data_IF_652457376654
#
_entry.id   IF_652457376654
#
_cell.length_a   1.000
_cell.length_b   1.000
_cell.length_c   1.000
_cell.angle_alpha   90.00
_cell.angle_beta   90.00
_cell.angle_gamma   90.00
#
_symmetry.space_group_name_H-M   'P 1'
#
loop_
_entity.id
_entity.type
_entity.pdbx_description
1 polymer ?
#
# COMPACT_ATOMS: atom_id res chain seq x y z
N UNK A 1 -11.68 7.69 -17.26
CA UNK A 1 -10.99 7.85 -18.66
C UNK A 1 -9.30 8.07 -18.47
N UNK A 2 -8.84 7.13 -19.60
CA UNK A 2 -6.98 7.08 -19.83
C UNK A 2 -7.29 8.06 -21.11
N UNK A 3 -6.71 8.82 -21.22
CA UNK A 3 -6.79 9.49 -22.45
C UNK A 3 -5.37 9.16 -23.70
N UNK A 4 -4.05 8.98 -22.55
CA UNK A 4 -3.13 8.43 -23.55
C UNK A 4 -2.27 7.49 -22.59
N UNK A 5 -1.92 7.64 -21.48
CA UNK A 5 -1.42 6.42 -20.56
C UNK A 5 -1.90 6.62 -19.20
N UNK A 6 -1.34 5.74 -18.47
CA UNK A 6 -1.51 5.64 -17.18
C UNK A 6 -0.43 6.31 -16.58
N UNK A 7 -0.81 7.48 -15.78
CA UNK A 7 0.00 8.74 -14.85
C UNK A 7 1.38 8.33 -14.42
N UNK A 8 1.50 7.47 -13.92
CA UNK A 8 2.71 6.96 -13.39
C UNK A 8 4.04 7.16 -14.66
N UNK A 9 3.82 6.52 -15.80
CA UNK A 9 4.87 6.80 -16.56
C UNK A 9 4.91 8.15 -17.25
N UNK A 10 4.37 9.09 -17.15
CA UNK A 10 4.18 10.82 -17.50
C UNK A 10 5.53 11.56 -17.04
N UNK A 11 5.75 11.08 -15.89
CA UNK A 11 7.14 11.81 -14.81
C UNK A 11 8.30 11.45 -15.47
N UNK A 12 8.19 9.60 -15.97
CA UNK A 12 9.77 9.32 -16.41
C UNK A 12 9.96 10.04 -17.39
N UNK A 13 9.03 9.82 -18.72
CA UNK A 13 8.35 10.20 -19.97
C UNK A 13 9.06 12.20 -20.37
N UNK A 14 8.98 12.67 -19.08
CA UNK A 14 8.53 13.91 -19.74
C UNK A 14 10.46 14.48 -18.76
N UNK A 15 11.42 13.52 -18.37
CA UNK A 15 12.53 13.71 -17.61
C UNK A 15 13.35 12.60 -18.99
N UNK A 16 13.26 11.61 -18.98
CA UNK A 16 13.79 10.57 -20.26
C UNK A 16 13.65 10.35 -21.15
N UNK A 17 12.59 10.88 -22.10
CA UNK A 17 12.09 11.04 -23.26
C UNK A 17 11.59 9.14 -23.75
N UNK A 18 11.74 8.88 -24.37
CA UNK A 18 11.32 7.46 -24.59
C UNK A 18 12.33 6.54 -23.35
N UNK A 19 11.89 5.76 -22.87
CA UNK A 19 12.29 4.37 -22.16
C UNK A 19 11.28 3.05 -22.15
N UNK A 20 11.96 2.16 -21.83
CA UNK A 20 11.53 0.94 -22.06
C UNK A 20 10.02 0.50 -20.64
N UNK A 21 9.04 0.75 -20.62
CA UNK A 21 8.14 0.77 -20.02
C UNK A 21 8.13 -0.66 -18.84
N UNK A 22 8.26 -1.73 -19.46
CA UNK A 22 8.46 -3.03 -18.62
C UNK A 22 9.57 -2.98 -17.74
N UNK A 23 11.23 -2.53 -18.44
CA UNK A 23 11.93 -2.04 -17.40
C UNK A 23 11.38 -1.58 -16.19
N UNK A 24 10.97 -0.25 -16.55
CA UNK A 24 10.46 0.54 -15.71
C UNK A 24 9.07 0.06 -14.55
N UNK A 25 8.12 -1.03 -15.17
CA UNK A 25 7.52 -2.00 -14.48
C UNK A 25 8.04 -2.92 -13.76
N UNK A 26 9.12 -3.58 -14.06
CA UNK A 26 9.64 -4.70 -13.58
C UNK A 26 10.83 -3.65 -12.07
N UNK A 27 11.32 -2.74 -12.66
CA UNK A 27 11.69 -2.09 -11.15
C UNK A 27 10.99 -1.60 -10.25
N UNK A 28 9.77 -0.98 -10.53
CA UNK A 28 8.72 -0.36 -9.52
C UNK A 28 8.21 -1.29 -9.00
N UNK A 29 7.98 -2.37 -9.44
CA UNK A 29 6.76 -3.53 -8.54
C UNK A 29 7.39 -4.87 -8.51
N UNK A 30 8.87 -5.22 -8.58
CA UNK A 30 9.38 -6.08 -8.57
C UNK A 30 10.76 -6.33 -7.96
N UNK A 31 11.48 -5.23 -8.46
CA UNK A 31 12.82 -5.28 -7.86
C UNK A 31 13.69 -5.27 -6.24
N UNK A 32 12.23 -5.24 -5.88
CA UNK A 32 12.59 -4.97 -4.46
C UNK A 32 13.68 -3.55 -3.77
N UNK A 33 14.16 -2.70 -4.73
CA UNK A 33 14.78 -1.80 -4.48
C UNK A 33 13.43 -0.31 -4.47
N UNK A 34 11.86 -0.69 -4.65
CA UNK A 34 11.36 0.31 -4.36
C UNK A 34 9.91 -0.16 -3.77
N UNK A 35 8.98 0.55 -3.25
CA UNK A 35 7.64 0.05 -2.59
C UNK A 35 6.54 1.13 -2.74
N UNK A 36 5.38 0.53 -2.46
CA UNK A 36 4.43 1.68 -1.84
C UNK A 36 3.87 1.79 -1.08
N UNK A 37 3.40 3.12 -0.50
CA UNK A 37 2.91 3.49 0.56
C UNK A 37 2.36 4.99 0.79
N UNK A 38 1.98 5.01 2.10
CA UNK A 38 1.57 6.76 2.71
C UNK A 38 2.62 7.49 2.86
N UNK A 39 3.41 8.03 1.70
CA UNK A 39 4.36 9.37 1.76
C UNK A 39 2.91 10.61 2.13
N UNK A 40 2.98 11.40 1.69
CA UNK A 40 2.02 12.83 1.31
C UNK A 40 1.18 11.80 1.07
N UNK A 41 0.90 10.84 0.01
CA UNK A 41 -0.49 10.49 -0.83
C UNK A 41 0.36 8.51 -0.57
N UNK A 42 -0.60 8.24 -1.53
CA UNK A 42 -0.38 6.50 -1.97
C UNK A 42 1.13 6.55 -2.92
N UNK A 43 2.02 6.57 -2.66
CA UNK A 43 3.45 6.91 -3.31
C UNK A 43 4.13 5.76 -3.69
N UNK A 44 4.83 5.87 -3.99
CA UNK A 44 6.26 4.61 -5.18
C UNK A 44 7.61 5.67 -4.54
N UNK A 45 8.41 4.60 -3.68
CA UNK A 45 9.27 5.39 -3.02
C UNK A 45 10.63 4.49 -2.71
N UNK A 46 11.95 4.93 -2.89
CA UNK A 46 13.06 4.32 -2.44
C UNK A 46 12.71 2.60 -1.28
N UNK A 47 13.03 2.12 -0.85
CA UNK A 47 13.13 1.37 0.09
C UNK A 47 13.70 1.54 1.15
N UNK A 48 14.47 2.75 1.10
CA UNK A 48 15.33 3.38 2.47
C UNK A 48 14.41 4.34 2.64
N UNK A 49 13.55 4.76 2.41
CA UNK A 49 13.15 5.76 3.28
C UNK A 49 11.83 4.73 3.82
N UNK A 50 11.84 3.60 4.13
CA UNK A 50 11.07 2.90 4.68
C UNK A 50 11.14 3.14 6.20
N UNK A 51 12.13 2.79 6.81
CA UNK A 51 12.41 3.53 8.46
C UNK A 51 11.59 4.85 8.62
N UNK A 52 12.15 5.83 7.69
CA UNK A 52 11.50 7.02 8.01
C UNK A 52 10.45 7.11 7.74
N UNK A 53 9.49 6.85 7.04
CA UNK A 53 7.96 6.86 7.13
C UNK A 53 6.98 5.96 8.22
N UNK A 54 7.46 5.35 8.96
CA UNK A 54 7.13 4.55 10.03
C UNK A 54 6.33 5.75 11.20
N UNK A 55 6.81 6.16 11.40
CA UNK A 55 6.22 7.65 12.29
C UNK A 55 4.52 7.83 11.83
N UNK A 56 4.22 7.72 10.20
CA UNK A 56 2.78 8.10 9.53
C UNK A 56 1.90 6.63 9.94
N UNK A 57 2.85 5.20 10.04
CA UNK A 57 2.05 4.30 10.28
C UNK A 57 1.60 4.11 12.00
N UNK A 58 2.55 4.44 12.56
CA UNK A 58 2.14 4.86 13.58
C UNK A 58 1.04 5.83 14.50
N UNK A 59 1.43 7.03 13.80
CA UNK A 59 0.00 7.68 13.57
C UNK A 59 -1.28 7.33 13.44
N UNK A 60 -1.33 6.64 12.38
CA UNK A 60 -2.27 6.10 11.72
C UNK A 60 -3.15 4.64 12.61
N UNK A 61 -2.37 4.27 13.74
CA UNK A 61 -2.53 2.95 14.53
C UNK A 61 -3.14 3.90 15.53
N UNK A 62 -2.87 4.97 16.40
CA UNK A 62 -3.55 5.76 17.15
C UNK A 62 -5.00 6.54 16.17
N UNK A 63 -4.84 6.10 15.08
CA UNK A 63 -6.07 6.27 14.46
C UNK A 63 -6.03 7.66 13.44
N UNK A 64 -5.13 8.87 13.50
CA UNK A 64 -4.37 9.75 13.06
C UNK A 64 -4.63 9.01 10.99
N UNK A 65 -6.04 9.33 10.81
CA UNK A 65 -6.16 9.07 9.61
C UNK A 65 -8.32 8.97 9.35
N UNK A 66 -8.52 8.77 8.59
CA UNK A 66 -10.16 8.78 7.88
C UNK A 66 -10.93 8.56 8.77
N UNK A 67 -12.28 8.75 9.12
CA UNK A 67 -13.21 8.13 10.18
C UNK A 67 -13.40 6.78 9.79
N UNK A 68 -13.96 6.26 8.90
CA UNK A 68 -13.65 4.99 8.05
C UNK A 68 -12.82 3.79 7.80
N UNK A 69 -11.30 4.49 7.73
CA UNK A 69 -10.69 3.70 7.94
C UNK A 69 -10.26 3.46 9.74
N UNK A 70 -10.49 4.70 10.47
CA UNK A 70 -10.50 4.51 12.35
C UNK A 70 -11.03 3.44 12.30
N UNK A 71 -13.02 3.59 11.87
CA UNK A 71 -13.92 2.66 12.48
C UNK A 71 -13.50 1.27 11.76
N UNK A 72 -12.91 1.03 10.72
CA UNK A 72 -12.60 -0.33 10.38
C UNK A 72 -11.41 -0.76 11.33
N UNK A 73 -10.42 -0.29 11.64
CA UNK A 73 -8.72 -0.41 12.27
C UNK A 73 -9.91 -0.85 13.98
N UNK A 74 -10.65 -0.32 14.08
CA UNK A 74 -11.34 -0.19 15.63
C UNK A 74 -12.72 -1.16 15.87
N UNK A 75 -13.07 -1.88 14.99
CA UNK A 75 -13.68 -3.12 15.40
C UNK A 75 -13.14 -4.43 16.13
N UNK A 76 -13.90 -4.84 16.46
CA UNK A 76 -13.60 -6.05 17.72
C UNK A 76 -14.13 -6.89 17.61
N UNK A 77 -13.83 -7.59 16.20
CA UNK A 77 -15.33 -8.65 15.35
C UNK A 77 -14.48 -9.46 14.69
N UNK A 78 -12.65 -9.00 15.02
CA UNK A 78 -11.63 -9.88 14.71
C UNK A 78 -11.83 -9.92 13.04
N UNK A 79 -12.29 -9.19 12.24
CA UNK A 79 -12.59 -9.18 11.09
C UNK A 79 -10.92 -8.27 10.25
N UNK A 80 -10.42 -7.48 10.96
CA UNK A 80 -9.43 -6.81 10.35
C UNK A 80 -8.00 -7.58 9.99
N UNK A 81 -8.11 -8.97 11.56
CA UNK A 81 -6.93 -9.66 11.79
C UNK A 81 -6.84 -11.33 10.85
N UNK A 82 -8.55 -11.71 10.73
CA UNK A 82 -8.92 -12.69 9.26
C UNK A 82 -8.57 -11.98 8.25
N UNK A 83 -9.05 -11.05 7.78
CA UNK A 83 -7.66 -9.95 6.48
C UNK A 83 -6.45 -10.43 6.80
N UNK A 84 -5.96 -9.90 7.49
CA UNK A 84 -4.17 -9.70 7.43
C UNK A 84 -4.06 -11.70 7.09
N UNK A 85 -4.27 -12.21 7.84
CA UNK A 85 -3.89 -13.92 7.81
C UNK A 85 -4.45 -14.45 6.91
N UNK A 86 -5.42 -13.96 6.07
CA UNK A 86 -5.52 -14.50 4.64
C UNK A 86 -4.30 -13.63 3.45
N UNK A 87 -4.28 -12.44 3.89
CA UNK A 87 -3.10 -11.92 3.16
C UNK A 87 -1.79 -12.86 3.21
N UNK A 88 -1.20 -13.22 4.66
CA UNK A 88 -0.26 -13.32 5.09
C UNK A 88 0.08 -15.60 4.53
N UNK A 89 -1.00 -16.28 4.64
CA UNK A 89 -0.85 -17.31 3.96
C UNK A 89 -1.46 -17.55 2.62
N UNK A 90 -2.30 -16.49 1.78
CA UNK A 90 -2.22 -16.95 0.40
C UNK A 90 -2.05 -15.83 -0.38
N UNK A 91 -1.27 -14.31 -0.15
CA UNK A 91 -0.83 -13.54 -1.48
C UNK A 91 -0.13 -13.92 -1.62
N UNK A 92 0.30 -12.80 -2.80
CA UNK A 92 -0.54 -12.01 -3.52
C UNK A 92 -2.28 -11.99 -4.10
N UNK A 93 -3.09 -11.04 -3.08
CA UNK A 93 -4.19 -11.14 -3.44
C UNK A 93 -4.88 -9.60 -4.11
N UNK A 94 -6.09 -9.94 -4.98
CA UNK A 94 -6.51 -8.90 -4.93
C UNK A 94 -7.72 -8.57 -4.17
N UNK A 95 -8.37 -7.42 -4.12
CA UNK A 95 -9.50 -7.53 -2.71
C UNK A 95 -11.01 -8.15 -3.34
N UNK A 96 -10.86 -8.46 -4.76
CA UNK A 96 -11.87 -9.25 -5.08
C UNK A 96 -12.35 -10.65 -4.79
N UNK A 97 -10.56 -11.30 -4.33
CA UNK A 97 -10.16 -12.64 -4.26
C UNK A 97 -9.89 -13.22 -2.89
N UNK A 98 -10.49 -12.01 -2.33
CA UNK A 98 -11.03 -12.08 -0.18
C UNK A 98 -11.83 -13.40 -0.48
N UNK A 99 -11.58 -14.19 0.69
CA UNK A 99 -13.20 -14.83 0.95
C UNK A 99 -14.38 -14.22 1.25
N UNK A 100 -14.37 -13.47 2.19
CA UNK A 100 -15.12 -12.82 2.41
C UNK A 100 -15.16 -11.16 2.15
N UNK A 101 -15.70 -10.90 1.07
CA UNK A 101 -15.06 -9.58 0.54
C UNK A 101 -16.19 -8.42 1.08
N UNK A 102 -17.23 -8.54 1.52
CA UNK A 102 -18.13 -8.22 1.84
C UNK A 102 -18.61 -6.84 1.13
N UNK A 103 -19.37 -7.10 -0.05
CA UNK A 103 -19.53 -6.26 -0.96
C UNK A 103 -20.72 -5.35 -0.38
N UNK A 104 -20.42 -3.90 -0.75
CA UNK A 104 -21.65 -3.26 -0.27
C UNK A 104 -22.71 -3.09 -1.68
N UNK A 105 -24.41 -3.23 -1.14
CA UNK A 105 -25.13 -2.96 -2.18
C UNK A 105 -25.30 -1.01 -2.05
N UNK A 106 -25.49 -0.98 -3.52
CA UNK A 106 -25.24 0.36 -4.02
C UNK A 106 -25.22 1.04 -5.12
N UNK A 107 -25.42 2.05 -5.53
CA UNK A 107 -24.92 1.90 -7.15
C UNK A 107 -23.61 2.68 -7.44
N UNK A 108 -22.78 2.92 -8.55
CA UNK A 108 -21.46 2.74 -8.60
C UNK A 108 -20.29 3.28 -8.54
N UNK A 109 -20.70 4.19 -7.47
CA UNK A 109 -20.17 5.28 -6.37
C UNK A 109 -20.38 4.49 -4.88
N UNK A 110 -21.23 3.87 -4.87
CA UNK A 110 -21.94 3.46 -3.10
C UNK A 110 -20.55 2.17 -2.37
N UNK A 111 -19.56 2.89 -2.29
CA UNK A 111 -18.68 2.59 -0.86
C UNK A 111 -18.05 1.48 -0.97
N UNK A 112 -16.63 1.62 -0.28
CA UNK A 112 -15.97 0.59 -0.41
C UNK A 112 -16.29 -0.55 0.59
N UNK A 113 -16.14 -1.92 0.01
CA UNK A 113 -16.56 -2.92 0.28
C UNK A 113 -15.53 -2.74 2.27
N UNK A 114 -16.27 -3.72 3.08
CA UNK A 114 -15.64 -3.79 4.27
C UNK A 114 -14.04 -4.59 4.39
N UNK A 115 -14.03 -5.72 2.99
CA UNK A 115 -13.00 -5.90 3.09
C UNK A 115 -11.99 -5.34 2.01
N UNK A 116 -12.57 -4.33 1.30
CA UNK A 116 -11.23 -3.54 0.48
C UNK A 116 -11.15 -2.31 1.68
N UNK A 117 -11.78 -1.69 2.56
CA UNK A 117 -11.34 -1.19 4.21
C UNK A 117 -10.62 -1.94 4.81
N UNK A 118 -10.49 -2.75 4.91
CA UNK A 118 -9.46 -3.79 5.89
C UNK A 118 -8.15 -3.83 5.17
N UNK A 119 -8.34 -4.36 3.74
CA UNK A 119 -7.16 -3.88 3.15
C UNK A 119 -6.39 -2.69 3.04
N UNK A 120 -7.33 -1.83 3.02
CA UNK A 120 -6.43 0.00 2.63
C UNK A 120 -6.38 0.27 4.27
N UNK A 121 -6.76 -0.18 5.49
CA UNK A 121 -6.20 0.11 6.73
C UNK A 121 -4.92 -0.61 7.29
N UNK A 122 -4.71 -1.89 6.71
CA UNK A 122 -3.74 -2.78 7.01
C UNK A 122 -2.78 -2.60 6.18
N UNK A 123 -2.73 -1.79 4.91
CA UNK A 123 -1.75 -1.00 4.24
C UNK A 123 -1.20 0.20 4.72
N UNK A 124 -2.20 1.09 5.11
CA UNK A 124 -1.95 2.52 5.62
C UNK A 124 -1.08 1.79 7.12
N UNK A 125 -1.61 1.22 7.96
CA UNK A 125 -0.65 0.63 9.47
C UNK A 125 0.63 0.13 8.57
N UNK A 126 0.53 -0.71 7.62
CA UNK A 126 2.13 -1.05 7.16
C UNK A 126 2.46 -2.56 7.26
N UNK A 127 0.91 -3.24 8.05
CA UNK A 127 1.08 -4.92 7.96
C UNK A 127 0.98 -5.47 6.92
N UNK A 128 0.56 -4.86 5.81
CA UNK A 128 1.02 -5.54 4.34
C UNK A 128 1.39 -4.56 3.75
N UNK A 129 1.62 -5.25 2.14
CA UNK A 129 2.26 -3.84 1.23
C UNK A 129 1.21 -4.19 0.05
N UNK A 130 1.85 -3.54 -0.96
CA UNK A 130 1.25 -3.54 -2.29
C UNK A 130 2.01 -3.54 -3.42
N UNK A 131 1.53 -4.73 -4.41
CA UNK A 131 2.20 -4.33 -5.59
C UNK A 131 1.05 -4.43 -6.50
N UNK A 132 2.04 -4.13 -8.23
CA UNK A 132 0.79 -3.50 -9.36
C UNK A 132 1.30 -4.30 -10.46
N UNK A 133 0.36 -4.93 -11.39
CA UNK A 133 0.65 -5.45 -12.44
C UNK A 133 0.52 -4.43 -13.67
N UNK A 134 0.77 -4.74 -14.79
CA UNK A 134 0.89 -4.18 -16.43
C UNK A 134 -0.48 -3.35 -15.88
N UNK A 135 -1.78 -3.90 -15.67
CA UNK A 135 -3.01 -3.31 -15.49
C UNK A 135 -2.94 -2.36 -15.06
N UNK A 136 -2.21 -1.96 -13.95
CA UNK A 136 -1.92 -1.24 -12.51
C UNK A 136 -3.20 -1.45 -11.74
N UNK A 137 -3.52 -2.93 -11.76
CA UNK A 137 -4.03 -3.71 -10.18
C UNK A 137 -3.71 -3.92 -9.33
N UNK A 138 -4.36 -3.58 -8.29
CA UNK A 138 -3.48 -3.92 -7.02
C UNK A 138 -3.56 -4.62 -6.40
N UNK A 139 -2.65 -5.54 -5.84
CA UNK A 139 -2.51 -6.87 -4.91
C UNK A 139 -1.68 -6.77 -3.67
N UNK A 140 -1.87 -7.05 -2.53
CA UNK A 140 -2.13 -6.87 -1.38
C UNK A 140 -1.00 -8.46 -1.47
N UNK A 141 0.01 -8.52 -0.14
CA UNK A 141 0.99 -9.26 -0.23
C UNK A 141 1.51 -9.03 1.50
N UNK A 142 1.77 -9.60 2.26
CA UNK A 142 3.05 -9.77 3.79
C UNK A 142 4.08 -8.61 3.37
N UNK A 143 3.85 -7.89 4.62
CA UNK A 143 4.74 -6.68 4.32
C UNK A 143 6.16 -7.17 4.60
N UNK A 144 6.51 -8.61 5.04
CA UNK A 144 8.01 -8.76 5.24
C UNK A 144 8.78 -9.59 3.97
N UNK A 145 7.50 -10.10 2.99
CA UNK A 145 7.91 -10.75 1.89
C UNK A 145 8.02 -9.13 0.53
N UNK A 146 7.83 -7.96 0.91
CA UNK A 146 7.79 -6.92 -0.04
C UNK A 146 9.22 -6.15 0.45
N UNK A 147 9.18 -6.28 2.09
CA UNK A 147 10.26 -5.19 2.74
C UNK A 147 11.56 -6.43 3.41
N UNK A 148 12.90 -6.60 2.98
CA UNK A 148 13.49 -7.53 3.43
C UNK A 148 14.13 -7.02 5.04
N UNK A 149 14.25 -8.43 5.31
CA UNK A 149 14.61 -7.96 6.74
C UNK A 149 15.53 -7.04 7.21
N UNK A 150 16.95 -6.73 6.62
CA UNK A 150 17.55 -5.67 6.83
C UNK A 150 16.91 -4.22 7.06
N UNK A 151 16.32 -3.78 6.02
CA UNK A 151 15.25 -2.29 6.27
C UNK A 151 14.33 -2.82 7.08
N UNK A 152 13.35 -4.31 7.69
CA UNK A 152 12.33 -4.30 8.95
C UNK A 152 13.64 -3.60 10.14
N UNK A 153 15.03 -4.37 10.12
CA UNK A 153 15.77 -4.18 11.74
C UNK A 153 16.06 -2.92 11.94
N UNK A 154 15.75 -2.15 10.79
CA UNK A 154 17.12 -0.59 11.25
C UNK A 154 15.80 -0.45 11.80
N UNK A 155 16.13 0.97 13.07
CA UNK A 155 15.30 1.34 13.68
C UNK A 155 15.12 2.63 13.24
N UNK A 156 13.40 2.63 13.94
CA UNK A 156 12.86 3.75 13.48
C UNK A 156 13.73 4.96 13.93
N UNK A 157 13.83 6.40 13.65
CA UNK A 157 14.43 7.11 14.24
C UNK A 157 13.33 8.20 14.58
N UNK A 158 13.28 9.23 15.79
CA UNK A 158 12.56 9.99 16.31
C UNK A 158 11.82 10.45 15.00
N UNK A 159 10.34 10.92 15.13
CA UNK A 159 9.57 11.49 14.63
C UNK A 159 10.33 13.20 13.67
N UNK A 160 10.74 13.45 14.23
CA UNK A 160 11.19 15.20 13.86
C UNK A 160 12.45 14.89 13.32
N UNK A 161 13.24 13.52 13.57
CA UNK A 161 14.49 13.50 12.79
C UNK A 161 14.28 12.77 11.55
N UNK A 162 12.83 11.99 11.41
CA UNK A 162 12.35 11.43 10.15
C UNK A 162 11.99 12.57 9.36
N UNK A 163 10.73 13.57 9.55
CA UNK A 163 10.50 14.47 9.20
C UNK A 163 11.51 15.63 8.72
N UNK A 164 12.54 15.69 9.00
CA UNK A 164 13.99 16.64 8.43
C UNK A 164 14.90 16.10 7.65
N UNK A 165 14.86 14.45 7.50
CA UNK A 165 15.28 13.79 6.77
C UNK A 165 14.35 13.24 5.16
N UNK A 166 12.71 13.92 5.20
CA UNK A 166 12.46 13.51 4.11
C UNK A 166 12.10 15.20 3.19
#
# INVERSE_FOLDING_TARGET
VQAVCRSHYLPVYSRLGNYDRERLDQWLWYSGEMFETWAHEASVVPLGLEPLLRWRKERTTHGETWDSLRAMGARKDGYVARILAEVENRGPLRSAELVDPRPRSGTWWGGRSDGRLALDWLFRTGQIGVRRDVRFERSYEAFDRLIPAETRTVASPPEDEAQRAL
#
